data_IF_377041902395
#
_entry.id   IF_377041902395
#
_cell.length_a   1.000
_cell.length_b   1.000
_cell.length_c   1.000
_cell.angle_alpha   90.00
_cell.angle_beta   90.00
_cell.angle_gamma   90.00
#
_symmetry.space_group_name_H-M   'P 1'
#
loop_
_entity.id
_entity.type
_entity.pdbx_description
1 polymer ?
#
# COMPACT_ATOMS: atom_id res chain seq x y z
N UNK A 1 -15.93 -10.26 2.89
CA UNK A 1 -15.15 -9.22 3.73
C UNK A 1 -14.99 -8.08 2.43
N UNK A 2 -15.01 -6.71 2.92
CA UNK A 2 -14.74 -5.42 2.26
C UNK A 2 -13.38 -5.38 2.67
N UNK A 3 -12.45 -4.58 1.10
CA UNK A 3 -11.33 -4.69 1.10
C UNK A 3 -10.68 -2.96 1.03
N UNK A 4 -10.38 -1.83 2.00
CA UNK A 4 -9.92 -0.46 1.42
C UNK A 4 -8.48 -0.36 1.12
N UNK A 5 -7.92 0.58 -0.06
CA UNK A 5 -7.00 0.40 0.10
C UNK A 5 -6.34 2.02 0.64
N UNK A 6 -5.41 1.56 0.92
CA UNK A 6 -5.15 2.46 2.21
C UNK A 6 -3.25 3.40 1.27
N UNK A 7 -3.10 4.71 0.79
CA UNK A 7 -1.93 4.77 0.65
C UNK A 7 -1.60 6.82 1.37
N UNK A 8 -0.77 7.44 1.04
CA UNK A 8 -0.06 8.92 1.10
C UNK A 8 0.57 9.12 0.19
N UNK A 9 0.14 10.19 -0.04
CA UNK A 9 1.24 10.92 -1.21
C UNK A 9 1.52 12.49 -1.05
N UNK A 10 2.36 13.20 -1.62
CA UNK A 10 3.65 14.15 -1.37
C UNK A 10 3.92 14.52 -2.46
N UNK A 11 3.33 15.46 -3.12
CA UNK A 11 3.94 15.40 -4.60
C UNK A 11 3.68 14.21 -5.56
N UNK A 12 4.27 13.69 -6.29
CA UNK A 12 4.35 12.47 -7.29
C UNK A 12 3.39 12.00 -7.41
N UNK A 13 2.58 13.30 -8.40
CA UNK A 13 0.95 12.78 -9.18
C UNK A 13 0.98 12.11 -9.59
N UNK A 14 1.88 11.50 -10.58
CA UNK A 14 2.57 10.46 -11.61
C UNK A 14 2.32 8.81 -11.25
N UNK A 15 3.12 9.02 -9.96
CA UNK A 15 3.39 7.75 -9.40
C UNK A 15 1.46 7.45 -8.78
N UNK A 16 0.80 8.24 -7.80
CA UNK A 16 -0.70 8.01 -7.39
C UNK A 16 -1.58 7.85 -8.92
N UNK A 17 -1.56 8.69 -9.48
CA UNK A 17 -1.99 8.08 -11.00
C UNK A 17 -1.94 6.99 -11.42
N UNK A 18 -0.73 6.08 -11.75
CA UNK A 18 -0.33 4.93 -11.58
C UNK A 18 -0.97 3.71 -10.85
N UNK A 19 -0.56 4.19 -9.58
CA UNK A 19 -0.98 3.50 -8.78
C UNK A 19 -3.27 3.29 -9.02
N UNK A 20 -3.69 4.27 -9.06
CA UNK A 20 -5.02 3.85 -9.38
C UNK A 20 -5.35 3.45 -10.61
N UNK A 21 -4.82 3.81 -11.54
CA UNK A 21 -4.93 2.76 -13.07
C UNK A 21 -4.35 1.06 -12.87
N UNK A 22 -3.59 1.09 -11.99
CA UNK A 22 -3.32 -0.15 -11.36
C UNK A 22 -4.41 -1.34 -10.77
N UNK A 23 -5.08 -0.35 -10.18
CA UNK A 23 -5.90 -1.07 -8.91
C UNK A 23 -7.80 -0.63 -10.27
N UNK A 24 -8.00 0.26 -10.92
CA UNK A 24 -9.10 -0.21 -12.00
C UNK A 24 -8.48 -1.77 -12.99
N UNK A 25 -7.29 -1.68 -12.97
CA UNK A 25 -7.10 -3.54 -13.45
C UNK A 25 -7.32 -4.64 -12.92
N UNK A 26 -7.60 -4.26 -11.32
CA UNK A 26 -7.66 -5.44 -10.45
C UNK A 26 -8.76 -6.17 -11.21
N UNK A 27 -8.78 -7.73 -10.85
CA UNK A 27 -9.71 -8.81 -11.22
C UNK A 27 -11.13 -8.74 -10.00
N UNK A 28 -10.23 -8.39 -8.55
CA UNK A 28 -10.97 -7.84 -7.46
C UNK A 28 -11.04 -6.45 -7.18
N UNK A 29 -12.06 -5.30 -7.53
CA UNK A 29 -11.80 -3.96 -7.32
C UNK A 29 -11.80 -3.88 -5.58
N UNK A 30 -11.00 -2.97 -5.34
CA UNK A 30 -11.44 -2.60 -4.02
C UNK A 30 -12.86 -2.04 -3.43
N UNK A 31 -13.50 -1.91 -2.07
CA UNK A 31 -14.72 -0.98 -2.32
C UNK A 31 -14.37 0.38 -1.79
N UNK A 32 -12.88 1.22 -1.66
CA UNK A 32 -12.66 2.17 -1.99
C UNK A 32 -10.89 1.99 -2.26
N UNK A 33 -10.26 3.81 -2.25
CA UNK A 33 -9.45 4.02 -2.27
C UNK A 33 -9.30 5.39 -1.12
N UNK A 34 -8.61 5.02 -0.40
CA UNK A 34 -8.37 6.40 0.74
C UNK A 34 -6.86 6.65 0.59
N UNK A 35 -6.55 8.33 0.07
CA UNK A 35 -5.44 8.62 0.49
C UNK A 35 -5.10 9.72 0.96
N UNK A 36 -3.83 9.70 2.08
CA UNK A 36 -3.52 10.75 2.70
C UNK A 36 -2.48 11.55 1.95
N UNK A 37 -3.30 13.05 2.14
CA UNK A 37 -2.79 13.90 0.90
C UNK A 37 -1.96 14.60 1.79
N UNK A 38 -0.93 14.77 1.77
CA UNK A 38 0.55 15.52 2.88
C UNK A 38 0.51 16.95 1.95
N UNK A 39 -0.16 17.72 0.89
CA UNK A 39 -0.06 18.62 0.52
C UNK A 39 -1.15 19.92 1.00
N UNK A 40 -1.19 21.16 0.19
CA UNK A 40 -2.72 21.57 0.16
C UNK A 40 -3.46 21.99 -0.94
N UNK A 41 -3.12 20.80 -1.84
CA UNK A 41 -4.03 20.59 -3.03
C UNK A 41 -4.19 18.88 -2.88
N UNK A 42 -5.88 18.65 -3.83
CA UNK A 42 -5.89 17.54 -4.06
C UNK A 42 -5.36 17.35 -5.40
N UNK A 43 -5.07 15.90 -5.37
CA UNK A 43 -4.75 15.23 -6.54
C UNK A 43 -6.28 15.60 -8.12
N UNK A 44 -5.59 15.50 -9.08
CA UNK A 44 -6.23 15.09 -9.95
C UNK A 44 -6.46 13.56 -10.96
N UNK A 45 -7.20 13.11 -10.60
CA UNK A 45 -6.71 11.75 -10.50
C UNK A 45 -8.13 10.56 -11.56
N UNK A 46 -7.43 9.27 -12.74
CA UNK A 46 -8.28 8.87 -13.23
C UNK A 46 -9.30 8.85 -12.59
N UNK A 47 -10.45 8.30 -13.24
CA UNK A 47 -11.75 8.02 -12.75
C UNK A 47 -12.06 6.74 -12.67
N UNK A 48 -12.92 6.06 -11.99
CA UNK A 48 -12.66 5.12 -11.04
C UNK A 48 -13.86 4.17 -10.92
N UNK A 49 -13.89 2.71 -10.97
CA UNK A 49 -15.20 2.08 -10.73
C UNK A 49 -15.48 1.58 -9.23
N UNK A 50 -14.85 2.51 -8.39
CA UNK A 50 -14.82 2.83 -7.00
C UNK A 50 -14.51 3.92 -5.94
N UNK A 51 -15.19 4.00 -5.47
CA UNK A 51 -15.02 5.31 -4.21
C UNK A 51 -13.40 5.69 -4.16
N UNK A 52 -12.84 6.99 -4.21
CA UNK A 52 -11.88 7.54 -4.13
C UNK A 52 -12.14 8.50 -2.87
N UNK A 53 -11.51 8.79 -1.66
CA UNK A 53 -11.54 9.53 -0.68
C UNK A 53 -10.43 10.09 -0.31
N UNK A 54 -9.76 11.43 -1.05
CA UNK A 54 -8.46 12.09 -0.71
C UNK A 54 -8.97 13.00 0.83
N UNK A 55 -7.94 12.77 1.88
CA UNK A 55 -8.07 13.30 3.33
C UNK A 55 -6.97 14.24 3.22
N UNK A 56 -6.92 15.36 3.26
CA UNK A 56 -5.85 16.42 3.58
C UNK A 56 -5.39 16.91 4.58
N UNK A 57 -4.17 16.26 4.98
CA UNK A 57 -3.41 16.43 6.08
C UNK A 57 -2.41 18.26 5.92
N UNK A 58 -2.58 18.99 4.87
CA UNK A 58 -1.95 20.15 4.82
C UNK A 58 -0.49 19.92 4.07
N UNK A 59 -0.28 21.33 3.92
CA UNK A 59 1.89 21.39 3.78
C UNK A 59 2.58 21.33 4.95
N UNK A 60 2.54 20.79 5.65
CA UNK A 60 3.38 20.20 7.23
C UNK A 60 4.40 19.81 6.92
N UNK A 61 5.50 19.06 7.80
CA UNK A 61 6.30 17.82 7.79
C UNK A 61 5.82 16.84 7.41
N UNK A 62 6.83 16.10 6.56
CA UNK A 62 6.29 14.95 5.89
C UNK A 62 5.94 14.48 7.00
N UNK A 63 5.12 13.42 8.18
CA UNK A 63 4.70 12.93 8.84
C UNK A 63 3.90 11.68 8.56
N UNK A 64 4.79 10.45 7.52
CA UNK A 64 4.48 9.38 7.03
C UNK A 64 3.66 8.22 7.91
N UNK A 65 3.87 8.19 9.43
CA UNK A 65 3.36 7.65 10.14
C UNK A 65 1.50 7.88 10.59
N UNK A 66 1.55 8.98 10.48
CA UNK A 66 0.18 9.70 10.66
C UNK A 66 -0.54 9.49 9.42
N UNK A 67 0.23 9.99 8.02
CA UNK A 67 -0.62 9.24 7.07
C UNK A 67 -1.40 8.43 6.63
N UNK A 68 -0.74 7.37 7.61
CA UNK A 68 -0.72 5.77 7.93
C UNK A 68 -2.47 5.96 8.30
N UNK A 69 -2.36 6.39 9.51
CA UNK A 69 -3.24 6.32 10.62
C UNK A 69 -4.22 6.80 9.80
N UNK A 70 -4.06 8.27 9.20
CA UNK A 70 -5.46 9.10 8.73
C UNK A 70 -5.66 7.94 7.71
N UNK A 71 -5.39 7.28 6.74
CA UNK A 71 -5.82 6.62 5.16
C UNK A 71 -6.51 5.67 6.18
N UNK A 72 -6.18 5.19 7.37
CA UNK A 72 -6.79 3.78 8.18
C UNK A 72 -7.98 4.22 8.99
N UNK A 73 -7.90 5.31 9.37
CA UNK A 73 -9.17 5.84 10.20
C UNK A 73 -10.49 5.76 8.88
N UNK A 74 -10.29 6.45 8.32
CA UNK A 74 -11.32 7.21 7.18
C UNK A 74 -11.72 5.66 6.26
N UNK A 75 -10.90 4.79 6.25
CA UNK A 75 -11.61 3.03 5.66
C UNK A 75 -12.18 2.93 6.41
N UNK A 76 -13.29 2.45 5.77
CA UNK A 76 -14.06 1.54 6.12
C UNK A 76 -14.36 0.04 5.91
N UNK A 77 -13.36 -0.37 5.00
CA UNK A 77 -13.06 -1.70 4.56
C UNK A 77 -12.19 -2.61 5.89
N UNK A 78 -12.90 -4.01 5.99
CA UNK A 78 -12.57 -4.97 7.07
C UNK A 78 -10.85 -5.62 6.75
N UNK A 79 -10.82 -5.44 5.80
CA UNK A 79 -9.01 -5.36 5.13
C UNK A 79 -8.53 -4.24 5.03
N UNK A 80 -7.79 -3.93 5.54
CA UNK A 80 -6.42 -2.64 5.41
C UNK A 80 -5.88 -2.96 4.57
N UNK A 81 -5.54 -2.95 2.86
CA UNK A 81 -4.05 -3.15 2.09
C UNK A 81 -3.45 -1.38 1.70
N UNK A 82 -2.50 -1.51 2.72
CA UNK A 82 -1.55 -0.49 2.23
C UNK A 82 -0.72 -0.10 1.49
N UNK A 83 -0.43 0.58 0.33
CA UNK A 83 0.42 0.81 -0.64
C UNK A 83 1.24 2.25 -0.86
N UNK A 84 2.59 1.92 -0.82
CA UNK A 84 3.24 3.35 -0.70
C UNK A 84 2.90 4.13 -2.59
N UNK A 85 2.60 5.11 -2.43
CA UNK A 85 2.40 6.03 -3.96
C UNK A 85 3.06 5.55 -5.25
N UNK A 86 4.18 4.81 -4.70
CA UNK A 86 4.66 4.77 -6.09
C UNK A 86 4.53 2.82 -6.55
N UNK A 87 3.72 2.44 -5.62
CA UNK A 87 3.33 0.82 -5.97
C UNK A 87 2.19 0.86 -6.90
N UNK A 88 2.57 0.30 -8.13
CA UNK A 88 1.69 0.10 -9.23
C UNK A 88 0.62 -1.61 -8.90
N UNK A 89 0.05 -2.06 -7.83
CA UNK A 89 -0.63 -3.33 -8.02
C UNK A 89 -0.92 -3.92 -8.89
N UNK A 90 -0.55 -5.32 -8.99
CA UNK A 90 -1.04 -6.19 -9.76
C UNK A 90 -2.47 -6.35 -10.04
N UNK A 91 -2.94 -6.86 -11.01
CA UNK A 91 -4.22 -7.38 -11.45
C UNK A 91 -4.89 -8.33 -10.14
N UNK A 92 -4.36 -9.34 -9.35
CA UNK A 92 -4.45 -9.96 -8.38
C UNK A 92 -4.65 -9.43 -6.96
N UNK A 93 -3.98 -8.67 -7.18
CA UNK A 93 -3.08 -8.41 -4.91
C UNK A 93 -4.32 -8.24 -4.55
N UNK A 94 -5.60 -7.78 -4.81
CA UNK A 94 -6.87 -7.50 -3.91
C UNK A 94 -7.56 -8.78 -3.70
N UNK A 95 -7.56 -9.70 -4.40
CA UNK A 95 -8.07 -11.29 -4.06
C UNK A 95 -7.31 -12.22 -3.49
N UNK A 96 -5.37 -12.03 -4.44
CA UNK A 96 -4.58 -12.81 -3.29
C UNK A 96 -4.36 -12.69 -1.50
N UNK A 97 -4.82 -10.83 -1.47
CA UNK A 97 -5.10 -10.40 0.12
C UNK A 97 -6.09 -10.97 0.66
N UNK A 98 -7.29 -10.70 -0.33
CA UNK A 98 -8.35 -11.53 0.66
C UNK A 98 -8.47 -12.92 0.76
N UNK A 99 -7.61 -13.69 0.10
CA UNK A 99 -7.40 -15.05 0.14
C UNK A 99 -6.45 -15.59 1.64
N UNK A 100 -5.25 -14.64 1.22
CA UNK A 100 -4.53 -14.37 2.38
C UNK A 100 -4.82 -14.37 3.56
N UNK A 101 -5.72 -13.10 3.76
CA UNK A 101 -6.44 -12.99 5.34
C UNK A 101 -7.45 -13.67 5.57
N UNK A 102 -8.05 -14.57 5.01
CA UNK A 102 -9.30 -15.88 4.82
C UNK A 102 -8.75 -16.88 6.03
N UNK A 103 -6.93 -17.01 5.75
CA UNK A 103 -6.48 -18.07 5.76
C UNK A 103 -5.45 -17.94 7.27
N UNK A 104 -5.00 -16.60 7.46
CA UNK A 104 -4.06 -16.14 8.40
C UNK A 104 -4.13 -14.78 9.17
N UNK A 105 -4.18 -14.97 9.75
CA UNK A 105 -4.00 -13.75 10.84
C UNK A 105 -2.47 -13.10 10.65
N UNK A 106 -2.43 -11.31 11.64
CA UNK A 106 -1.91 -10.46 11.48
C UNK A 106 -1.63 -9.70 10.12
N UNK A 107 -0.51 -9.47 9.92
CA UNK A 107 0.01 -8.76 9.47
C UNK A 107 0.48 -9.28 7.25
N UNK A 108 0.26 -9.41 6.51
CA UNK A 108 0.48 -9.91 5.63
C UNK A 108 1.02 -8.87 4.53
N UNK A 109 2.20 -9.43 4.16
CA UNK A 109 3.65 -8.58 3.17
C UNK A 109 3.47 -9.10 1.71
N UNK A 110 2.89 -8.35 1.10
CA UNK A 110 3.32 -8.66 -0.45
C UNK A 110 4.21 -8.39 -1.20
N UNK A 111 4.81 -9.37 -2.42
CA UNK A 111 6.15 -9.28 -2.93
C UNK A 111 6.01 -7.92 -3.63
N UNK A 112 6.94 -6.78 -3.85
CA UNK A 112 7.51 -5.99 -4.32
C UNK A 112 8.48 -6.39 -5.54
N UNK A 113 8.54 -5.67 -6.70
CA UNK A 113 9.91 -5.62 -8.06
C UNK A 113 9.49 -3.95 -8.30
N UNK A 114 11.22 -3.62 -7.90
CA UNK A 114 11.78 -2.59 -8.19
C UNK A 114 11.66 -2.48 -9.62
N UNK A 115 10.89 -1.69 -10.41
CA UNK A 115 11.37 -1.38 -11.62
C UNK A 115 11.75 0.15 -12.11
N UNK A 116 12.93 -0.10 -13.04
CA UNK A 116 13.99 0.81 -13.86
C UNK A 116 13.48 2.20 -14.06
N UNK A 117 14.07 3.30 -13.79
CA UNK A 117 13.36 4.34 -14.13
C UNK A 117 12.63 4.39 -15.73
N UNK A 118 11.31 5.05 -15.62
CA UNK A 118 10.91 5.04 -17.38
C UNK A 118 10.14 3.85 -17.53
N UNK A 119 10.40 2.96 -16.62
CA UNK A 119 9.81 1.70 -17.34
C UNK A 119 7.88 1.89 -17.21
N UNK A 120 7.31 2.85 -17.12
CA UNK A 120 5.53 3.23 -16.97
C UNK A 120 5.70 4.37 -18.57
N UNK A 121 6.45 4.80 -18.64
CA UNK A 121 6.29 5.71 -19.88
C UNK A 121 5.75 5.82 -21.00
N UNK A 122 5.61 4.06 -21.09
CA UNK A 122 4.86 3.99 -22.56
C UNK A 122 3.15 3.43 -21.70
N UNK A 123 2.89 3.77 -20.44
CA UNK A 123 1.90 3.16 -19.76
C UNK A 123 2.12 1.93 -18.87
N UNK A 124 0.94 1.76 -18.73
CA UNK A 124 1.25 -0.31 -17.44
C UNK A 124 1.23 -1.02 -18.43
N UNK A 125 2.72 -1.60 -18.47
CA UNK A 125 2.62 -3.41 -19.10
C UNK A 125 2.96 -3.81 -18.22
N UNK A 126 2.02 -5.22 -17.67
CA UNK A 126 2.90 -5.58 -16.67
C UNK A 126 3.45 -7.02 -17.12
N UNK A 127 3.30 -7.57 -18.20
CA UNK A 127 4.41 -8.39 -18.72
C UNK A 127 5.84 -8.14 -19.18
N UNK A 128 5.71 -6.20 -19.64
CA UNK A 128 7.01 -6.03 -19.78
C UNK A 128 7.52 -5.82 -17.82
N UNK A 129 6.98 -5.46 -16.82
CA UNK A 129 7.43 -5.23 -15.53
C UNK A 129 7.84 -6.82 -15.13
N UNK A 130 6.99 -8.01 -15.20
CA UNK A 130 7.75 -8.58 -15.14
C UNK A 130 9.17 -9.28 -15.50
N UNK A 131 9.45 -8.79 -16.82
CA UNK A 131 10.46 -9.41 -17.21
C UNK A 131 11.22 -8.00 -16.76
N UNK A 132 11.24 -6.93 -16.19
CA UNK A 132 11.92 -5.81 -15.81
C UNK A 132 12.19 -5.94 -14.36
N UNK A 133 11.23 -6.23 -13.62
CA UNK A 133 11.19 -6.26 -11.88
C UNK A 133 12.50 -6.83 -11.38
N UNK A 134 13.66 -6.39 -10.38
CA UNK A 134 14.17 -6.46 -9.31
C UNK A 134 13.80 -7.05 -8.43
N UNK A 135 14.02 -8.27 -7.09
CA UNK A 135 13.70 -7.94 -6.36
C UNK A 135 14.23 -7.82 -5.49
N UNK A 136 14.26 -6.96 -4.44
CA UNK A 136 15.76 -6.68 -2.89
C UNK A 136 15.61 -7.89 -2.19
N UNK A 137 17.04 -8.06 -2.19
CA UNK A 137 17.43 -9.48 -1.38
C UNK A 137 17.12 -9.36 0.15
N UNK A 138 16.91 -8.50 0.87
CA UNK A 138 16.50 -8.66 1.84
C UNK A 138 15.08 -8.79 2.46
N UNK A 139 14.12 -8.69 1.08
CA UNK A 139 12.59 -9.17 0.89
C UNK A 139 12.49 -10.54 0.63
N UNK A 140 13.49 -11.60 0.28
CA UNK A 140 13.01 -12.61 -0.64
C UNK A 140 12.29 -12.88 0.53
N UNK A 141 10.56 -13.06 -0.25
CA UNK A 141 9.37 -13.70 -0.25
C UNK A 141 9.50 -14.98 -0.30
N UNK A 142 8.58 -16.11 0.10
CA UNK A 142 8.53 -18.24 -0.28
C UNK A 142 8.26 -17.44 -1.84
N UNK A 143 8.32 -18.85 -2.14
CA UNK A 143 8.00 -19.08 -3.58
C UNK A 143 7.02 -18.83 -3.76
N UNK A 144 6.65 -18.09 -5.21
CA UNK A 144 5.14 -17.78 -5.53
C UNK A 144 4.15 -18.62 -5.29
N UNK A 145 3.28 -17.69 -5.61
CA UNK A 145 1.97 -18.89 -4.69
C UNK A 145 1.49 -19.77 -3.62
N UNK A 146 2.91 -19.22 -2.78
CA UNK A 146 3.09 -19.73 -1.24
C UNK A 146 2.91 -18.32 -0.27
N UNK A 147 1.87 -18.76 0.96
CA UNK A 147 2.38 -17.79 2.25
C UNK A 147 3.19 -18.81 3.40
N UNK A 148 4.32 -17.71 3.88
CA UNK A 148 5.48 -18.01 4.55
C UNK A 148 5.14 -16.96 5.62
N UNK A 149 6.02 -17.54 6.92
CA UNK A 149 6.27 -16.98 7.85
C UNK A 149 7.23 -16.45 8.06
N UNK A 150 7.25 -14.69 8.18
CA UNK A 150 8.35 -14.03 7.96
C UNK A 150 9.17 -13.78 9.51
N UNK A 151 9.67 -14.11 9.68
CA UNK A 151 10.57 -14.79 11.64
C UNK A 151 11.00 -13.27 11.60
N UNK A 152 11.66 -12.42 10.65
CA UNK A 152 12.38 -11.22 11.11
C UNK A 152 11.86 -9.74 10.86
N UNK A 153 11.16 -9.42 11.95
CA UNK A 153 10.24 -8.01 12.07
C UNK A 153 11.16 -7.05 11.21
N UNK A 154 12.15 -6.67 10.99
CA UNK A 154 13.49 -5.91 10.12
C UNK A 154 12.94 -6.27 8.65
N UNK A 155 12.50 -7.32 8.30
CA UNK A 155 11.89 -7.30 7.07
C UNK A 155 10.24 -6.89 7.21
N UNK A 156 9.94 -6.32 7.58
CA UNK A 156 8.38 -5.41 7.23
C UNK A 156 8.99 -3.86 7.05
N UNK A 157 8.71 -3.70 5.51
CA UNK A 157 8.51 -2.13 5.13
C UNK A 157 7.20 -2.10 4.71
N UNK A 158 6.63 -0.78 4.81
CA UNK A 158 5.02 -0.26 4.71
C UNK A 158 4.68 -0.25 3.57
N UNK A 159 5.47 -0.36 2.34
CA UNK A 159 5.12 -0.41 1.05
C UNK A 159 4.49 -0.74 0.22
N UNK A 160 4.32 -2.31 0.39
CA UNK A 160 2.84 -2.87 0.38
C UNK A 160 2.56 -4.49 1.38
N UNK A 161 1.30 -4.27 1.92
CA UNK A 161 1.14 -5.02 3.28
C UNK A 161 -0.24 -4.84 3.11
N UNK A 162 -0.80 -6.01 3.85
CA UNK A 162 -2.54 -5.74 4.28
C UNK A 162 -2.75 -6.48 5.76
N UNK A 163 -3.99 -5.82 6.64
CA UNK A 163 -3.56 -6.74 7.78
C UNK A 163 -5.65 -6.06 8.12
N UNK A 164 -6.18 -6.96 9.49
CA UNK A 164 -7.43 -6.24 9.21
C UNK A 164 -7.95 -5.42 10.16
N UNK A 165 -8.21 -4.00 10.07
CA UNK A 165 -9.00 -3.00 10.52
C UNK A 165 -8.79 -3.48 12.31
N UNK A 166 -9.58 -4.06 12.55
CA UNK A 166 -9.67 -4.70 13.89
C UNK A 166 -7.80 -4.92 14.56
N UNK A 167 -7.07 -5.75 13.68
CA UNK A 167 -5.76 -5.47 14.08
C UNK A 167 -5.02 -4.68 14.18
N UNK A 168 -5.13 -3.45 12.88
CA UNK A 168 -4.53 -2.04 12.98
C UNK A 168 -4.80 -1.49 14.42
N UNK A 169 -6.26 -1.25 14.96
CA UNK A 169 -6.68 -0.67 15.70
C UNK A 169 -6.39 -1.13 17.41
N UNK A 170 -6.30 -2.93 17.24
CA UNK A 170 -5.32 -3.22 18.79
C UNK A 170 -4.03 -2.88 18.78
N UNK A 171 -3.23 -3.16 17.79
CA UNK A 171 -1.83 -2.48 17.63
C UNK A 171 -1.84 -1.06 18.05
N UNK A 172 -2.79 -0.15 17.84
CA UNK A 172 -2.68 1.59 18.14
C UNK A 172 -2.30 2.04 16.73
N UNK A 173 -2.20 1.57 15.50
CA UNK A 173 -1.58 1.92 14.38
C UNK A 173 0.07 2.21 14.68
N UNK A 174 1.05 3.42 13.28
CA UNK A 174 2.10 3.68 13.60
C UNK A 174 2.17 5.17 14.47
N UNK A 175 3.21 4.72 15.47
CA UNK A 175 3.62 5.90 16.37
C UNK A 175 3.68 7.22 15.62
N UNK A 176 3.07 8.37 15.87
CA UNK A 176 3.04 9.58 15.81
C UNK A 176 4.30 10.45 15.56
N UNK A 177 4.99 10.26 16.50
CA UNK A 177 6.14 10.74 17.29
C UNK A 177 7.28 10.64 16.02
N UNK A 178 7.19 9.97 15.05
CA UNK A 178 8.27 9.44 13.97
C UNK A 178 7.90 10.01 12.86
N UNK A 179 8.48 12.13 12.34
CA UNK A 179 8.67 12.36 11.84
C UNK A 179 9.67 12.40 10.42
N UNK A 180 9.04 12.60 9.47
CA UNK A 180 10.22 12.41 8.53
C UNK A 180 9.86 11.17 7.67
N UNK A 181 11.39 10.19 7.56
CA UNK A 181 11.32 9.01 6.74
C UNK A 181 12.13 7.98 7.79
N UNK A 182 11.88 6.85 8.06
CA UNK A 182 12.20 5.69 8.08
C UNK A 182 12.20 5.84 10.21
N UNK A 183 12.24 4.41 10.44
CA UNK A 183 12.19 4.27 11.92
C UNK A 183 10.28 3.61 12.10
N UNK A 184 9.48 4.43 11.19
CA UNK A 184 8.12 3.98 11.84
C UNK A 184 7.57 2.66 11.26
N UNK A 185 8.12 2.09 10.30
CA UNK A 185 8.17 0.77 9.28
C UNK A 185 8.39 0.01 10.54
N UNK A 186 9.93 -0.09 10.79
CA UNK A 186 10.26 -1.19 11.97
C UNK A 186 9.88 -1.08 12.88
N UNK A 187 9.11 -0.29 14.09
CA UNK A 187 8.37 -0.17 14.80
C UNK A 187 7.18 -0.37 14.93
N UNK A 188 6.45 -0.27 14.20
CA UNK A 188 5.45 -1.34 13.60
C UNK A 188 5.29 -2.94 13.34
N UNK A 189 6.68 -3.02 12.88
CA UNK A 189 6.71 -4.59 12.29
C UNK A 189 7.19 -5.44 13.64
N UNK A 190 6.95 -4.14 14.89
CA UNK A 190 7.90 -4.79 16.34
C UNK A 190 7.05 -5.09 16.90
N UNK A 191 5.38 -4.32 17.07
CA UNK A 191 4.63 -4.25 17.68
C UNK A 191 3.57 -5.83 17.49
#
# INVERSE_FOLDING_TARGET
MKISVCTLAHGREDHLCNLVRGLNRSHRPPCELVVAVMQDQRYELPETGFPVRQVMLGSGDICLAEARNTAAEHANGELLVFLDVDCIPAPSLIEDYAAAAEANDGVLMGEVGYLPKGATASGIDYEAFERLAVKHADRAGPPRDMVGRCGDYRCFWSLNFALSARTFQEVGGFDPRYVGYGGEDTDFGRT
#
